data_IF_238806956011
#
_entry.id   IF_238806956011
#
_cell.length_a   1.000
_cell.length_b   1.000
_cell.length_c   1.000
_cell.angle_alpha   90.00
_cell.angle_beta   90.00
_cell.angle_gamma   90.00
#
_symmetry.space_group_name_H-M   'P 1'
#
loop_
_entity.id
_entity.type
_entity.pdbx_description
1 polymer ?
#
# COMPACT_ATOMS: atom_id res chain seq x y z
N UNK A 1 18.70 -20.50 -13.82
CA UNK A 1 16.91 -19.18 -13.13
C UNK A 1 18.25 -17.69 -13.55
N UNK A 2 18.02 -16.66 -14.46
CA UNK A 2 18.60 -15.57 -14.19
C UNK A 2 17.46 -14.68 -12.96
N UNK A 3 18.02 -14.63 -11.82
CA UNK A 3 17.07 -13.71 -11.05
C UNK A 3 18.17 -12.06 -11.55
N UNK A 4 16.80 -11.87 -12.43
CA UNK A 4 16.64 -10.10 -12.87
C UNK A 4 16.93 -9.44 -11.38
N UNK A 5 17.98 -8.85 -11.06
CA UNK A 5 17.53 -7.79 -9.82
C UNK A 5 17.17 -6.72 -9.98
N UNK A 6 16.34 -6.80 -8.96
CA UNK A 6 15.00 -5.47 -8.74
C UNK A 6 16.29 -4.40 -8.69
N UNK A 7 15.64 -3.22 -9.67
CA UNK A 7 16.31 -2.06 -10.08
C UNK A 7 15.50 -0.70 -8.66
N UNK A 8 16.05 0.03 -7.96
CA UNK A 8 15.81 0.74 -7.09
C UNK A 8 14.87 1.68 -7.89
N UNK A 9 13.91 2.52 -7.63
CA UNK A 9 12.89 3.54 -8.48
C UNK A 9 12.06 4.71 -7.67
N UNK A 10 11.92 5.92 -8.57
CA UNK A 10 11.72 6.87 -7.64
C UNK A 10 10.43 7.18 -8.23
N UNK A 11 9.83 7.59 -6.99
CA UNK A 11 8.01 8.27 -7.27
C UNK A 11 8.04 9.66 -6.96
N UNK A 12 8.38 10.44 -7.84
CA UNK A 12 8.68 11.98 -7.43
C UNK A 12 9.91 12.02 -6.58
N UNK A 13 9.55 12.95 -5.52
CA UNK A 13 10.92 12.82 -4.16
C UNK A 13 11.24 11.28 -3.81
N UNK A 14 10.12 10.51 -3.49
CA UNK A 14 10.65 9.30 -2.76
C UNK A 14 11.45 8.12 -3.98
N UNK A 15 12.31 8.20 -2.87
CA UNK A 15 13.60 6.52 -3.59
C UNK A 15 12.29 5.53 -2.95
N UNK A 16 12.12 4.81 -3.67
CA UNK A 16 11.99 3.17 -3.54
C UNK A 16 12.77 2.69 -3.71
N UNK A 17 13.66 1.15 -2.50
CA UNK A 17 14.56 -0.13 -2.84
C UNK A 17 14.02 -0.60 -3.77
N UNK A 18 12.86 -0.97 -3.85
CA UNK A 18 12.23 -1.80 -5.17
C UNK A 18 11.45 -1.21 -6.12
N UNK A 19 11.11 -1.98 -7.00
CA UNK A 19 10.14 -1.49 -8.11
C UNK A 19 8.60 -2.26 -7.87
N UNK A 20 8.98 -3.24 -6.90
CA UNK A 20 7.24 -3.93 -6.42
C UNK A 20 6.51 -3.43 -5.06
N UNK A 21 5.46 -3.27 -5.60
CA UNK A 21 4.75 -2.48 -4.46
C UNK A 21 2.92 -2.98 -4.82
N UNK A 22 2.32 -3.33 -3.73
CA UNK A 22 0.97 -3.29 -3.60
C UNK A 22 -0.09 -1.85 -4.40
N UNK A 23 -0.68 -2.69 -5.08
CA UNK A 23 -1.36 -1.96 -6.03
C UNK A 23 -3.02 -1.67 -5.02
N UNK A 24 -3.56 -0.53 -4.83
CA UNK A 24 -4.71 -0.16 -4.35
C UNK A 24 -6.04 -1.17 -4.59
N UNK A 25 -6.01 -1.44 -3.37
CA UNK A 25 -7.24 -2.71 -3.57
C UNK A 25 -8.74 -2.39 -3.19
N UNK A 26 -9.90 -2.75 -3.67
CA UNK A 26 -11.16 -2.44 -2.82
C UNK A 26 -11.91 -3.30 -2.04
N UNK A 27 -12.48 -2.94 -1.01
CA UNK A 27 -12.79 -3.32 0.26
C UNK A 27 -12.14 -3.51 1.41
N UNK A 28 -13.04 -4.74 2.29
CA UNK A 28 -12.51 -4.55 3.78
C UNK A 28 -11.17 -5.47 4.02
N UNK A 29 -10.79 -6.09 2.73
CA UNK A 29 -9.11 -6.88 2.92
C UNK A 29 -8.08 -6.13 2.78
N UNK A 30 -8.01 -5.01 2.52
CA UNK A 30 -7.35 -3.72 2.28
C UNK A 30 -5.79 -3.63 3.10
N UNK A 31 -6.37 -3.49 4.92
CA UNK A 31 -5.17 -3.49 5.47
C UNK A 31 -4.82 -4.64 5.48
N UNK A 32 -5.34 -6.25 6.19
CA UNK A 32 -4.30 -7.21 6.13
C UNK A 32 -3.45 -7.60 4.69
N UNK A 33 -4.06 -7.20 4.14
CA UNK A 33 -3.16 -7.34 2.13
C UNK A 33 -2.15 -6.83 2.04
N UNK A 34 -2.46 -4.90 2.79
CA UNK A 34 -1.05 -4.41 2.93
C UNK A 34 -0.21 -4.95 3.83
N UNK A 35 -0.52 -5.49 5.14
CA UNK A 35 0.63 -5.61 5.72
C UNK A 35 1.20 -7.28 5.38
N UNK A 36 0.40 -8.42 4.95
CA UNK A 36 1.42 -9.04 4.20
C UNK A 36 2.33 -8.66 3.22
N UNK A 37 1.68 -8.20 2.04
CA UNK A 37 2.24 -7.46 0.99
C UNK A 37 3.90 -6.81 1.60
N UNK A 38 4.12 -5.77 2.44
CA UNK A 38 4.84 -4.88 3.22
C UNK A 38 6.31 -6.35 3.97
N UNK A 39 5.66 -6.98 4.41
CA UNK A 39 6.19 -8.18 4.90
C UNK A 39 6.88 -9.31 3.39
N UNK A 40 6.42 -9.57 3.11
CA UNK A 40 6.81 -9.95 1.83
C UNK A 40 8.03 -9.57 0.67
N UNK A 41 7.92 -7.76 0.95
CA UNK A 41 8.98 -7.34 0.37
C UNK A 41 8.73 -6.36 -0.31
N UNK A 42 7.48 -5.78 -0.74
CA UNK A 42 6.65 -4.52 -1.47
C UNK A 42 7.52 -3.75 -0.63
N UNK A 43 8.05 -2.65 -1.28
CA UNK A 43 8.58 -1.57 -0.82
C UNK A 43 7.62 -0.73 -0.87
N UNK A 44 6.29 -0.48 -1.00
CA UNK A 44 5.31 0.40 -0.80
C UNK A 44 3.87 -0.37 -1.46
N UNK A 45 2.94 -0.07 -0.36
CA UNK A 45 1.81 -0.07 -0.35
C UNK A 45 0.44 0.90 -0.43
N UNK A 46 -0.40 0.73 -1.90
CA UNK A 46 -1.33 1.86 -1.59
C UNK A 46 -2.54 1.05 -0.64
N UNK A 47 -3.34 2.04 -0.04
CA UNK A 47 -4.36 2.16 0.26
C UNK A 47 -5.37 2.38 -0.20
N UNK A 48 -6.78 1.55 -0.21
CA UNK A 48 -8.01 1.14 -0.66
C UNK A 48 -8.56 2.56 -0.73
N UNK A 49 -9.15 2.83 -2.27
CA UNK A 49 -9.77 4.23 -2.31
C UNK A 49 -11.27 4.34 -1.23
N UNK A 50 -10.88 5.60 -0.56
CA UNK A 50 -11.81 5.42 0.31
C UNK A 50 -13.28 6.21 -0.07
N UNK A 51 -14.14 5.97 0.03
CA UNK A 51 -15.81 6.58 -0.56
C UNK A 51 -15.01 7.81 0.75
N UNK A 52 -15.35 8.97 0.16
CA UNK A 52 -15.77 10.20 1.49
C UNK A 52 -16.79 9.77 2.10
N UNK A 53 -18.05 9.20 2.14
CA UNK A 53 -19.15 8.86 2.74
C UNK A 53 -18.36 7.85 4.11
N UNK A 54 -17.56 6.81 3.76
CA UNK A 54 -16.81 5.85 4.85
C UNK A 54 -15.98 6.75 6.41
N UNK A 55 -15.33 7.49 5.51
CA UNK A 55 -14.39 8.58 6.49
C UNK A 55 -15.51 9.32 7.15
N UNK A 56 -16.48 9.65 6.63
CA UNK A 56 -17.10 10.26 7.41
C UNK A 56 -18.45 9.93 8.18
N UNK A 57 -18.46 8.54 7.71
CA UNK A 57 -19.58 7.67 8.59
C UNK A 57 -19.28 7.00 9.73
N UNK A 58 -17.79 6.34 9.83
CA UNK A 58 -17.36 5.78 10.66
C UNK A 58 -15.95 6.19 11.52
N UNK A 59 -15.94 6.57 12.44
CA UNK A 59 -14.56 6.66 13.72
C UNK A 59 -13.71 5.77 12.93
N UNK A 60 -13.88 4.28 12.93
CA UNK A 60 -12.86 3.50 11.98
C UNK A 60 -11.81 4.13 10.74
N UNK A 61 -13.01 4.78 9.78
CA UNK A 61 -12.32 5.04 8.58
C UNK A 61 -11.23 6.49 8.64
N UNK A 62 -11.14 7.34 9.62
CA UNK A 62 -9.76 7.88 10.44
C UNK A 62 -8.51 6.90 10.87
N UNK A 63 -8.84 5.84 10.86
CA UNK A 63 -7.87 5.07 11.41
C UNK A 63 -7.26 4.20 10.55
N UNK A 64 -7.90 3.56 9.42
CA UNK A 64 -7.80 3.25 8.21
C UNK A 64 -6.79 3.64 7.29
N UNK A 65 -6.83 4.68 7.11
CA UNK A 65 -6.28 6.11 6.60
C UNK A 65 -4.63 6.16 6.48
N UNK A 66 -4.44 5.66 7.72
CA UNK A 66 -2.80 6.74 8.24
C UNK A 66 -2.11 5.32 8.51
N UNK A 67 -2.29 4.04 8.37
CA UNK A 67 -1.54 3.09 9.41
C UNK A 67 -0.31 2.78 8.68
N UNK A 68 -0.36 2.88 6.76
CA UNK A 68 0.82 1.98 6.21
C UNK A 68 0.91 2.96 5.09
N UNK A 69 1.41 3.58 5.01
CA UNK A 69 2.05 4.82 4.20
C UNK A 69 3.46 4.86 4.13
#
# INVERSE_FOLDING_TARGET
MTVNTLQPVSLGPYQLESPLYQAALSGYSDYPMRVIAARLGAAYTLCEVMIDRMIIQTKQGKQHSMMYC
#
